data_IF_616822298729
#
_entry.id   IF_616822298729
#
_cell.length_a   1.000
_cell.length_b   1.000
_cell.length_c   1.000
_cell.angle_alpha   90.00
_cell.angle_beta   90.00
_cell.angle_gamma   90.00
#
_symmetry.space_group_name_H-M   'P 1'
#
loop_
_entity.id
_entity.type
_entity.pdbx_description
1 polymer ?
#
# COMPACT_ATOMS: atom_id res chain seq x y z
N UNK A 1 23.09 -7.98 18.32
CA UNK A 1 21.90 -8.53 18.01
C UNK A 1 20.72 -8.08 17.64
N UNK A 2 20.33 -9.02 16.04
CA UNK A 2 19.32 -7.74 15.85
C UNK A 2 17.64 -8.50 16.89
N UNK A 3 16.98 -7.40 17.08
CA UNK A 3 15.82 -7.58 17.68
C UNK A 3 15.13 -8.87 17.24
N UNK A 4 14.85 -9.69 18.04
CA UNK A 4 13.42 -10.33 17.92
C UNK A 4 12.29 -9.98 17.89
N UNK A 5 11.36 -10.65 16.47
CA UNK A 5 9.94 -10.37 16.56
C UNK A 5 9.39 -11.59 17.61
N UNK A 6 8.20 -10.79 17.51
CA UNK A 6 7.42 -9.66 17.68
C UNK A 6 8.15 -8.47 18.52
N UNK A 7 8.59 -7.06 18.25
CA UNK A 7 9.20 -6.18 19.31
C UNK A 7 7.92 -5.74 19.99
N UNK A 8 8.04 -5.73 21.68
CA UNK A 8 7.14 -5.62 22.50
C UNK A 8 6.44 -4.00 22.06
N UNK A 9 5.40 -3.43 22.25
CA UNK A 9 4.52 -2.30 21.82
C UNK A 9 5.38 -1.03 22.67
N UNK A 10 5.96 -1.50 23.72
CA UNK A 10 6.17 -0.16 24.52
C UNK A 10 7.85 0.19 23.78
N UNK A 11 8.41 -0.86 23.22
CA UNK A 11 9.97 -0.93 22.50
C UNK A 11 9.20 0.15 21.22
N UNK A 12 8.30 0.27 20.42
CA UNK A 12 7.79 0.75 18.75
C UNK A 12 8.11 2.30 19.12
N UNK A 13 8.65 3.24 18.16
CA UNK A 13 8.98 4.52 18.48
C UNK A 13 7.02 5.13 18.39
N UNK A 14 7.23 6.06 19.74
CA UNK A 14 6.55 7.15 19.65
C UNK A 14 6.48 7.59 18.33
N UNK A 15 5.80 8.16 17.00
CA UNK A 15 5.58 8.78 16.46
C UNK A 15 4.72 10.38 16.50
N UNK A 16 5.30 11.32 16.48
CA UNK A 16 4.80 12.44 16.92
C UNK A 16 4.90 13.03 15.14
N UNK A 17 3.75 13.27 14.90
CA UNK A 17 3.39 13.93 13.48
C UNK A 17 3.12 15.15 13.60
N UNK A 18 3.79 16.10 12.64
CA UNK A 18 3.04 18.19 12.99
C UNK A 18 2.36 17.92 12.10
N UNK A 19 1.69 19.08 12.02
CA UNK A 19 0.24 19.14 11.35
C UNK A 19 1.26 19.07 9.86
N UNK A 20 2.54 19.92 9.27
CA UNK A 20 2.98 19.91 7.93
C UNK A 20 3.50 18.25 7.72
N UNK A 21 3.86 17.50 8.53
CA UNK A 21 3.98 16.17 7.24
C UNK A 21 2.57 15.79 7.68
N UNK A 22 1.55 16.19 8.28
CA UNK A 22 -0.22 15.30 8.33
C UNK A 22 -0.17 15.99 6.57
N UNK A 23 -0.21 17.17 6.18
CA UNK A 23 -0.92 17.72 5.02
C UNK A 23 0.03 17.76 4.04
N UNK A 24 1.11 17.44 3.87
CA UNK A 24 2.26 16.51 3.09
C UNK A 24 1.72 15.18 2.85
N UNK A 25 1.56 14.24 3.90
CA UNK A 25 1.18 12.82 3.73
C UNK A 25 -0.15 13.35 3.21
N UNK A 26 -0.35 14.03 3.14
CA UNK A 26 -2.40 13.89 2.73
C UNK A 26 -1.94 14.37 1.17
N UNK A 27 -1.36 15.11 1.00
CA UNK A 27 -1.29 15.77 -0.63
C UNK A 27 -1.09 15.07 -1.44
N UNK A 28 -0.13 14.27 -0.91
CA UNK A 28 1.01 12.98 -1.49
C UNK A 28 -0.26 11.63 -1.44
N UNK A 29 -0.87 11.29 -0.67
CA UNK A 29 -1.73 9.79 -1.12
C UNK A 29 -3.06 10.54 -1.67
N UNK A 30 -3.12 11.52 -1.48
CA UNK A 30 -4.65 12.13 -2.42
C UNK A 30 -4.20 12.30 -3.73
N UNK A 31 -2.76 12.37 -4.13
CA UNK A 31 -2.54 12.54 -5.36
C UNK A 31 -1.86 11.08 -5.76
N UNK A 32 -1.41 9.94 -5.23
CA UNK A 32 -1.23 8.46 -5.41
C UNK A 32 -2.65 8.42 -5.60
N UNK A 33 -3.77 8.27 -5.22
CA UNK A 33 -5.15 8.25 -5.06
C UNK A 33 -5.26 8.28 -6.57
N UNK A 34 -5.52 9.54 -6.55
CA UNK A 34 -6.36 10.26 -7.79
C UNK A 34 -5.56 9.64 -9.32
N UNK A 35 -4.11 9.25 -9.30
CA UNK A 35 -3.45 8.46 -10.57
C UNK A 35 -4.04 7.12 -10.50
N UNK A 36 -4.12 6.72 -9.41
CA UNK A 36 -4.66 5.18 -9.41
C UNK A 36 -6.28 5.51 -10.28
N UNK A 37 -7.01 5.79 -9.45
CA UNK A 37 -8.38 6.25 -9.93
C UNK A 37 -8.07 6.27 -11.76
N UNK A 38 -7.37 7.35 -12.15
CA UNK A 38 -7.33 7.53 -13.59
C UNK A 38 -6.85 6.60 -14.61
N UNK A 39 -5.92 5.36 -13.63
CA UNK A 39 -5.15 4.74 -14.83
C UNK A 39 -6.58 3.45 -14.14
N UNK A 40 -7.22 3.58 -13.41
CA UNK A 40 -8.42 2.44 -13.29
C UNK A 40 -9.57 2.79 -14.17
N UNK A 41 -10.06 4.16 -14.49
CA UNK A 41 -11.26 4.39 -15.34
C UNK A 41 -10.55 4.50 -16.95
N UNK A 42 -9.27 4.58 -17.13
CA UNK A 42 -9.04 4.48 -18.63
C UNK A 42 -9.07 2.82 -18.75
N UNK A 43 -8.63 2.34 -18.09
CA UNK A 43 -9.05 0.80 -18.26
C UNK A 43 -10.62 -0.02 -18.41
N UNK A 44 -11.00 0.81 -17.26
CA UNK A 44 -12.56 0.14 -17.22
C UNK A 44 -13.25 0.98 -18.30
N UNK A 45 -13.18 2.01 -18.70
CA UNK A 45 -13.63 2.55 -19.45
C UNK A 45 -13.20 3.41 -21.27
N UNK A 46 -12.27 3.53 -20.91
CA UNK A 46 -12.04 3.46 -22.28
C UNK A 46 -11.37 2.66 -23.26
N UNK A 47 -10.58 1.47 -22.29
CA UNK A 47 -10.69 0.54 -23.25
C UNK A 47 -11.44 -0.55 -22.74
N UNK A 48 -12.41 -0.25 -22.24
CA UNK A 48 -13.33 -1.39 -22.03
C UNK A 48 -12.66 -2.07 -21.42
N UNK A 49 -12.33 -2.15 -20.10
CA UNK A 49 -11.56 -3.66 -19.79
C UNK A 49 -10.76 -4.53 -20.43
N UNK A 50 -10.10 -4.33 -21.40
CA UNK A 50 -9.08 -5.12 -22.37
C UNK A 50 -7.87 -4.58 -22.34
N UNK A 51 -7.00 -5.49 -21.81
CA UNK A 51 -5.33 -5.25 -21.56
C UNK A 51 -5.36 -5.17 -22.62
N UNK A 52 -3.66 -4.13 -21.88
CA UNK A 52 -3.15 -3.73 -23.28
C UNK A 52 -1.73 -4.49 -23.32
N UNK A 53 -2.15 -5.74 -24.04
CA UNK A 53 -0.74 -6.72 -24.39
C UNK A 53 0.38 -6.17 -24.74
N UNK A 54 0.88 -5.01 -25.41
CA UNK A 54 2.09 -4.42 -25.52
C UNK A 54 2.63 -3.52 -23.87
N UNK A 55 1.84 -2.98 -23.37
CA UNK A 55 2.16 -2.40 -21.89
C UNK A 55 2.63 -3.40 -20.89
N UNK A 56 1.44 -4.59 -20.58
CA UNK A 56 1.32 -5.47 -19.78
C UNK A 56 2.17 -6.86 -20.28
N UNK A 57 2.62 -7.63 -19.38
CA UNK A 57 2.89 -8.91 -19.71
C UNK A 57 2.42 -10.17 -18.29
N UNK A 58 1.59 -10.87 -18.98
CA UNK A 58 0.73 -11.49 -18.31
C UNK A 58 1.84 -12.36 -17.46
N UNK A 59 1.73 -12.48 -16.30
CA UNK A 59 2.60 -13.44 -15.13
C UNK A 59 1.66 -14.60 -14.14
N UNK A 60 0.48 -14.19 -14.25
CA UNK A 60 -0.46 -15.79 -14.04
C UNK A 60 -1.72 -15.27 -13.73
N UNK A 61 -2.24 -16.85 -13.77
CA UNK A 61 -3.72 -16.42 -13.97
C UNK A 61 -4.47 -17.43 -12.98
N UNK A 62 -5.53 -16.83 -12.26
CA UNK A 62 -6.03 -18.18 -11.51
C UNK A 62 -7.39 -18.05 -10.98
N UNK A 63 -8.26 -18.78 -11.51
CA UNK A 63 -10.10 -18.62 -11.60
C UNK A 63 -9.98 -17.26 -12.59
N UNK A 64 -10.97 -17.11 -11.97
CA UNK A 64 -11.25 -15.24 -12.55
C UNK A 64 -10.25 -14.44 -12.63
N UNK A 65 -9.41 -14.42 -12.12
CA UNK A 65 -8.15 -13.17 -11.89
C UNK A 65 -6.83 -13.73 -12.65
N UNK A 66 -6.34 -12.18 -13.13
CA UNK A 66 -5.14 -12.36 -14.17
C UNK A 66 -4.31 -10.93 -13.72
N UNK A 67 -3.34 -11.61 -13.28
CA UNK A 67 -2.17 -10.98 -12.93
C UNK A 67 -1.11 -10.24 -14.70
N UNK A 68 -0.67 -8.95 -14.05
CA UNK A 68 -0.11 -8.48 -15.34
C UNK A 68 1.44 -7.66 -14.85
N UNK A 69 2.35 -7.51 -15.21
CA UNK A 69 3.63 -6.84 -15.09
C UNK A 69 3.59 -5.84 -16.06
N UNK A 70 3.97 -4.99 -15.84
CA UNK A 70 4.27 -3.76 -16.81
C UNK A 70 5.76 -4.20 -17.46
N UNK A 71 5.45 -4.33 -18.91
CA UNK A 71 6.61 -4.59 -19.95
C UNK A 71 7.88 -3.73 -19.69
N UNK A 72 7.57 -2.30 -19.81
CA UNK A 72 8.51 -1.31 -19.82
C UNK A 72 9.05 -0.47 -18.21
N UNK A 73 9.79 -1.46 -17.14
CA UNK A 73 9.31 -0.80 -15.83
C UNK A 73 9.67 0.74 -15.47
N UNK A 74 8.85 1.13 -14.94
CA UNK A 74 8.94 2.40 -14.37
C UNK A 74 8.35 3.46 -15.45
N UNK A 75 7.10 3.03 -16.62
CA UNK A 75 6.69 3.83 -17.24
C UNK A 75 5.18 4.57 -16.49
N UNK A 76 4.54 3.79 -15.46
CA UNK A 76 3.62 4.05 -14.85
C UNK A 76 3.98 5.16 -13.66
N UNK A 77 5.44 4.49 -13.15
CA UNK A 77 6.20 5.49 -11.86
C UNK A 77 6.44 6.75 -12.17
N UNK A 78 6.70 6.35 -13.97
CA UNK A 78 7.24 8.03 -14.20
C UNK A 78 6.33 9.19 -14.40
N UNK A 79 5.06 8.86 -14.69
CA UNK A 79 4.07 9.37 -15.08
C UNK A 79 3.82 10.29 -13.52
N UNK A 80 3.30 9.12 -12.59
CA UNK A 80 3.19 9.00 -11.08
C UNK A 80 4.45 9.95 -10.67
N UNK A 81 5.51 9.70 -10.98
CA UNK A 81 6.86 11.30 -10.20
C UNK A 81 6.54 12.28 -10.85
N UNK A 82 6.25 12.55 -12.04
CA UNK A 82 5.98 13.91 -12.61
C UNK A 82 4.87 14.34 -12.46
N UNK A 83 3.87 13.79 -11.74
CA UNK A 83 2.82 14.36 -10.99
C UNK A 83 3.05 14.33 -9.85
N UNK A 84 3.98 13.45 -8.78
CA UNK A 84 4.30 14.17 -7.40
C UNK A 84 5.12 15.36 -7.57
N UNK A 85 6.39 15.38 -8.43
CA UNK A 85 6.45 16.94 -8.11
C UNK A 85 6.26 18.16 -8.02
N UNK A 86 5.26 17.97 -8.77
CA UNK A 86 3.87 19.36 -8.13
C UNK A 86 3.54 19.53 -6.75
N UNK A 87 3.13 17.90 -6.24
CA UNK A 87 3.09 18.20 -4.56
C UNK A 87 3.89 18.65 -4.23
N UNK A 88 3.85 19.60 -3.45
CA UNK A 88 4.42 20.77 -2.07
C UNK A 88 5.07 19.90 -1.32
N UNK A 89 5.36 19.12 -1.26
CA UNK A 89 6.12 18.32 -0.01
C UNK A 89 7.22 18.91 0.40
N UNK A 90 6.84 19.49 1.88
CA UNK A 90 7.91 19.93 2.13
C UNK A 90 8.91 19.28 3.31
N UNK A 91 8.68 18.02 3.49
CA UNK A 91 9.22 17.11 5.10
C UNK A 91 10.05 16.15 4.19
N UNK A 92 10.86 16.05 4.56
CA UNK A 92 12.13 14.78 4.14
C UNK A 92 11.32 13.73 4.15
N UNK A 93 10.36 13.48 5.39
CA UNK A 93 10.27 11.81 5.65
C UNK A 93 9.61 11.15 4.36
N UNK A 94 9.07 11.89 3.24
CA UNK A 94 8.49 11.87 1.95
C UNK A 94 9.87 11.10 0.77
N UNK A 95 11.03 11.79 0.88
CA UNK A 95 12.12 11.62 -0.07
C UNK A 95 12.42 10.41 -0.16
N UNK A 96 11.58 9.48 0.21
CA UNK A 96 12.52 8.35 -0.75
C UNK A 96 11.24 7.68 -1.47
N UNK A 97 9.57 8.48 -1.51
CA UNK A 97 8.63 7.75 -2.09
C UNK A 97 9.14 7.96 -3.79
N UNK A 98 9.57 8.33 -4.08
CA UNK A 98 10.50 8.09 -5.53
C UNK A 98 11.01 7.21 -6.07
N UNK A 99 12.01 6.83 -5.00
CA UNK A 99 12.87 5.26 -4.84
C UNK A 99 12.02 4.35 -5.15
N UNK A 100 10.91 4.26 -3.90
CA UNK A 100 9.61 3.52 -3.67
C UNK A 100 9.09 2.83 -4.77
N UNK A 101 8.76 3.90 -5.62
CA UNK A 101 8.10 3.80 -6.69
C UNK A 101 8.41 3.23 -7.83
N UNK A 102 9.76 3.07 -8.20
CA UNK A 102 10.43 2.59 -9.39
C UNK A 102 10.37 1.58 -9.86
N UNK A 103 9.59 0.30 -8.77
CA UNK A 103 9.90 -0.66 -9.32
C UNK A 103 8.36 -1.29 -10.03
N UNK A 104 8.52 -2.52 -11.20
CA UNK A 104 7.81 -2.57 -12.21
C UNK A 104 6.12 -2.62 -11.36
N UNK A 105 5.05 -1.87 -11.95
CA UNK A 105 3.64 -1.63 -11.63
C UNK A 105 3.18 -3.27 -11.97
N UNK A 106 2.25 -3.66 -11.27
CA UNK A 106 1.61 -4.86 -11.69
C UNK A 106 0.19 -4.04 -11.52
N UNK A 107 -0.41 -5.02 -12.41
CA UNK A 107 -1.90 -5.00 -12.34
C UNK A 107 -2.77 -5.66 -12.40
N UNK A 108 -3.73 -6.39 -10.87
CA UNK A 108 -4.79 -7.30 -11.17
C UNK A 108 -6.14 -6.66 -11.80
N UNK A 109 -6.37 -8.11 -12.96
CA UNK A 109 -7.88 -7.61 -13.06
C UNK A 109 -8.41 -8.99 -13.24
N UNK A 110 -9.83 -9.06 -12.68
CA UNK A 110 -10.64 -9.99 -12.55
C UNK A 110 -12.00 -9.69 -12.28
N UNK A 111 -12.81 -10.86 -11.25
CA UNK A 111 -13.95 -10.64 -10.81
C UNK A 111 -13.81 -11.93 -9.64
N UNK A 112 -14.89 -11.37 -8.27
CA UNK A 112 -14.88 -12.38 -7.68
C UNK A 112 -16.73 -12.37 -6.87
N UNK A 113 -16.79 -13.50 -6.18
CA UNK A 113 -18.34 -13.35 -5.73
C UNK A 113 -17.91 -12.05 -4.11
N UNK A 114 -19.17 -11.29 -4.07
CA UNK A 114 -18.75 -10.50 -2.23
C UNK A 114 -19.19 -9.13 -2.60
N UNK A 115 -19.51 -8.48 -1.65
CA UNK A 115 -19.65 -6.84 -1.58
C UNK A 115 -18.85 -5.89 -1.67
N UNK A 116 -18.40 -5.16 -2.52
CA UNK A 116 -17.02 -4.24 -1.92
C UNK A 116 -17.27 -3.08 -0.74
N UNK A 117 -18.77 -3.74 -0.10
CA UNK A 117 -18.08 -2.83 1.80
C UNK A 117 -17.57 -3.98 2.04
N UNK A 118 -17.60 -5.02 2.06
CA UNK A 118 -17.12 -6.23 3.30
C UNK A 118 -15.32 -6.18 3.03
N UNK A 119 -14.63 -5.50 1.40
CA UNK A 119 -14.10 -5.98 0.88
C UNK A 119 -12.98 -4.56 1.80
N UNK A 120 -13.81 -3.57 1.80
CA UNK A 120 -13.57 -2.35 2.26
C UNK A 120 -13.11 -2.28 3.74
N UNK A 121 -14.01 -2.99 4.55
CA UNK A 121 -14.72 -3.09 5.91
C UNK A 121 -13.36 -4.31 6.47
N UNK A 122 -12.44 -4.96 5.40
CA UNK A 122 -11.66 -5.92 5.62
C UNK A 122 -10.09 -5.28 5.34
N UNK A 123 -9.76 -4.04 5.17
CA UNK A 123 -8.66 -3.15 4.90
C UNK A 123 -8.38 -2.19 5.30
N UNK A 124 -9.55 -1.42 5.78
CA UNK A 124 -9.54 -0.51 6.68
C UNK A 124 -9.26 -0.90 8.51
N UNK A 125 -8.09 -1.17 8.65
CA UNK A 125 -7.56 -1.67 9.94
C UNK A 125 -7.23 -0.53 10.92
N UNK A 126 -8.24 -0.24 12.16
CA UNK A 126 -7.82 0.56 13.24
C UNK A 126 -7.20 -0.15 14.25
N UNK A 127 -7.38 -1.38 14.55
CA UNK A 127 -6.89 -1.97 16.10
C UNK A 127 -5.96 -2.56 15.36
N UNK A 128 -5.02 -3.11 16.31
CA UNK A 128 -4.17 -3.99 16.48
C UNK A 128 -4.27 -4.91 16.26
N UNK A 129 -5.24 -5.64 16.49
CA UNK A 129 -5.73 -7.09 16.13
C UNK A 129 -6.58 -7.42 15.12
N UNK A 130 -7.22 -6.16 14.44
CA UNK A 130 -7.70 -6.20 13.04
C UNK A 130 -6.32 -6.38 11.93
N UNK A 131 -5.87 -5.45 12.41
CA UNK A 131 -4.56 -5.54 11.19
C UNK A 131 -3.88 -7.10 11.33
N UNK A 132 -3.34 -7.40 12.63
CA UNK A 132 -2.95 -8.77 12.71
C UNK A 132 -3.59 -9.91 12.04
N UNK A 133 -4.89 -9.50 12.03
CA UNK A 133 -5.51 -11.05 11.06
C UNK A 133 -5.44 -10.82 9.40
N UNK A 134 -5.74 -9.40 9.46
CA UNK A 134 -5.93 -9.07 7.95
C UNK A 134 -4.47 -9.15 7.32
N UNK A 135 -3.18 -8.70 8.22
CA UNK A 135 -1.96 -9.03 7.45
C UNK A 135 -1.51 -10.55 7.47
N UNK A 136 -1.93 -11.28 8.69
CA UNK A 136 -1.56 -13.03 8.66
C UNK A 136 -2.21 -13.67 7.41
N UNK A 137 -3.68 -13.28 7.60
CA UNK A 137 -4.76 -13.87 5.92
C UNK A 137 -3.61 -13.69 5.02
N UNK A 138 -3.36 -12.44 4.77
CA UNK A 138 -2.75 -11.63 2.78
C UNK A 138 -1.22 -12.43 2.92
N UNK A 139 -0.67 -12.39 4.06
CA UNK A 139 0.89 -12.81 3.62
C UNK A 139 0.88 -14.27 4.17
N UNK A 140 0.18 -14.83 5.28
CA UNK A 140 0.93 -16.28 5.59
C UNK A 140 1.60 -16.19 6.40
N UNK A 141 2.91 -15.65 6.20
CA UNK A 141 4.09 -15.23 7.32
C UNK A 141 4.39 -14.21 7.46
N UNK A 142 3.68 -13.81 8.71
CA UNK A 142 3.81 -12.00 9.54
C UNK A 142 4.76 -12.80 10.29
N UNK A 143 5.90 -11.88 11.26
CA UNK A 143 7.02 -12.43 12.31
C UNK A 143 6.12 -11.32 13.23
N UNK A 144 5.68 -10.09 12.52
CA UNK A 144 5.28 -8.86 13.49
C UNK A 144 4.29 -7.60 12.46
N UNK A 145 3.66 -7.21 13.00
CA UNK A 145 2.91 -6.09 12.68
C UNK A 145 2.53 -4.61 13.86
N UNK A 146 2.64 -4.02 13.27
CA UNK A 146 1.49 -2.76 14.24
C UNK A 146 0.68 -1.29 13.43
N UNK A 147 0.30 -1.10 14.02
CA UNK A 147 -0.46 0.51 14.00
C UNK A 147 0.25 1.39 14.48
N UNK A 148 0.87 2.17 13.67
CA UNK A 148 2.57 3.03 14.52
C UNK A 148 1.84 4.58 14.97
N UNK A 149 0.99 4.91 14.48
CA UNK A 149 0.19 6.20 14.14
C UNK A 149 -0.82 6.28 13.33
N UNK A 150 -2.35 6.68 14.45
CA UNK A 150 -3.14 7.29 13.29
C UNK A 150 -2.97 8.56 13.56
N UNK A 151 -3.27 9.17 11.96
CA UNK A 151 -3.71 11.07 11.81
C UNK A 151 -5.55 10.67 11.45
N UNK A 152 -5.96 10.30 11.10
CA UNK A 152 -7.17 10.38 10.58
C UNK A 152 -8.31 9.03 10.57
N UNK A 153 -8.72 9.35 11.61
CA UNK A 153 -9.55 8.01 11.86
C UNK A 153 -11.28 7.68 11.20
N UNK A 154 -11.80 6.81 11.15
CA UNK A 154 -12.85 6.45 10.61
C UNK A 154 -14.00 7.53 11.36
N UNK A 155 -14.97 8.15 10.72
CA UNK A 155 -16.21 8.25 11.23
C UNK A 155 -17.48 8.16 10.94
N UNK A 156 -18.91 7.63 11.67
CA UNK A 156 -20.02 7.31 10.95
C UNK A 156 -20.04 8.04 9.43
N UNK A 157 -19.92 9.20 9.12
CA UNK A 157 -20.10 9.58 7.89
C UNK A 157 -18.91 9.36 6.94
N UNK A 158 -18.09 8.66 7.62
CA UNK A 158 -17.13 8.32 6.78
C UNK A 158 -16.51 6.90 6.83
N UNK A 159 -16.72 5.65 7.04
CA UNK A 159 -16.43 4.70 7.79
C UNK A 159 -15.03 4.15 7.17
N UNK A 160 -15.37 4.42 5.83
CA UNK A 160 -13.70 4.23 5.51
C UNK A 160 -12.38 4.51 5.47
N UNK A 161 -12.67 6.04 5.80
CA UNK A 161 -11.68 7.29 5.84
C UNK A 161 -11.21 6.46 6.59
N UNK A 162 -9.56 6.57 5.76
CA UNK A 162 -8.09 6.42 7.24
C UNK A 162 -6.87 7.34 6.77
N UNK A 163 -6.17 7.98 7.96
CA UNK A 163 -4.74 7.76 7.15
C UNK A 163 -4.09 7.73 8.44
N UNK A 164 -2.66 6.69 7.96
CA UNK A 164 -2.18 6.54 9.39
C UNK A 164 -0.73 5.62 8.80
N UNK A 165 0.29 5.51 9.45
CA UNK A 165 1.25 5.06 9.96
C UNK A 165 1.12 3.73 9.95
N UNK A 166 1.64 2.32 9.67
CA UNK A 166 1.28 0.78 9.97
C UNK A 166 2.94 0.40 9.53
N UNK A 167 3.15 -0.61 10.14
CA UNK A 167 4.55 -1.40 9.64
C UNK A 167 4.01 -2.88 9.57
N UNK A 168 4.77 -3.93 8.76
CA UNK A 168 4.28 -5.45 9.21
C UNK A 168 5.80 -5.91 8.85
N UNK A 169 6.38 -6.93 8.92
CA UNK A 169 7.41 -7.65 8.98
C UNK A 169 7.17 -8.84 8.07
N UNK A 170 7.47 -9.60 7.41
CA UNK A 170 7.75 -10.59 6.82
C UNK A 170 8.42 -12.25 7.19
N UNK A 171 8.70 -12.54 7.55
CA UNK A 171 9.29 -13.96 8.03
C UNK A 171 9.99 -14.54 6.84
N UNK A 172 11.29 -14.55 7.54
CA UNK A 172 12.22 -14.89 6.27
C UNK A 172 11.96 -16.22 5.47
N UNK A 173 11.81 -16.77 4.38
CA UNK A 173 11.56 -18.02 4.06
C UNK A 173 12.63 -18.96 4.34
N UNK A 174 13.53 -18.83 4.70
CA UNK A 174 14.51 -19.41 5.59
C UNK A 174 14.87 -19.22 6.76
N UNK A 175 15.69 -20.70 7.72
CA UNK A 175 16.71 -19.94 8.80
C UNK A 175 17.31 -18.58 8.35
N UNK A 176 16.43 -17.20 9.41
CA UNK A 176 16.78 -15.74 9.22
C UNK A 176 18.64 -15.22 9.39
N UNK A 177 19.22 -16.73 9.19
CA UNK A 177 20.45 -16.46 8.99
C UNK A 177 21.21 -16.22 7.33
N UNK A 178 20.51 -16.56 6.57
CA UNK A 178 20.62 -16.65 5.43
C UNK A 178 20.15 -15.50 4.34
N UNK A 179 18.72 -15.46 4.57
CA UNK A 179 17.80 -14.37 4.29
C UNK A 179 17.11 -13.30 5.35
N UNK A 180 17.49 -12.50 5.82
CA UNK A 180 16.52 -11.48 6.84
C UNK A 180 15.35 -11.33 6.92
N UNK A 181 14.63 -11.07 7.85
CA UNK A 181 13.77 -10.91 7.91
C UNK A 181 13.09 -9.55 6.91
N UNK A 182 11.71 -9.02 6.08
CA UNK A 182 11.58 -7.46 5.51
C UNK A 182 10.72 -7.10 6.44
N UNK A 183 11.08 -5.97 6.54
CA UNK A 183 10.10 -4.87 7.16
C UNK A 183 9.61 -3.68 6.31
N UNK A 184 8.50 -3.57 6.44
CA UNK A 184 7.88 -2.22 5.86
C UNK A 184 6.88 -1.45 6.50
N UNK A 185 7.38 -0.13 6.88
CA UNK A 185 6.41 1.08 7.44
C UNK A 185 6.08 1.67 6.21
N UNK A 186 4.99 2.03 5.92
CA UNK A 186 4.23 2.22 4.99
C UNK A 186 3.21 3.29 6.02
N UNK A 187 2.43 4.54 4.87
CA UNK A 187 1.67 5.51 5.27
C UNK A 187 0.44 4.81 4.30
N UNK A 188 -0.67 4.22 4.87
CA UNK A 188 -1.82 3.40 4.06
C UNK A 188 -3.15 4.92 4.36
N UNK A 189 -3.47 5.00 3.19
CA UNK A 189 -4.63 6.28 3.03
C UNK A 189 -5.99 5.32 2.45
N UNK A 190 -7.42 5.82 3.03
CA UNK A 190 -8.69 5.28 2.28
C UNK A 190 -9.34 6.87 2.47
N UNK A 191 -9.90 7.32 0.97
CA UNK A 191 -10.38 8.42 1.62
C UNK A 191 -12.14 8.31 1.90
#
# INVERSE_FOLDING_TARGET
MGKRFPIPREDLPKLHVSQQEHDDGKELMTTLLAHTLREFEHFAYDRKGVVDSKRWKSQYSHDDMNMYRERDVGVTSYQLNKTLRHCKMRSPLFSCTEATLTPATVMLTGWGPGRVEDAMSAVVTEGQQDLSLVVTYMHQDVADCAVVHTMEHPSDDAPYHYMGYKYFVKKSPTNAVVVKHRDSLYLEYCA
#
